data_IF_881824923756
#
_entry.id   IF_881824923756
#
_cell.length_a   1.000
_cell.length_b   1.000
_cell.length_c   1.000
_cell.angle_alpha   90.00
_cell.angle_beta   90.00
_cell.angle_gamma   90.00
#
_symmetry.space_group_name_H-M   'P 1'
#
loop_
_entity.id
_entity.type
_entity.pdbx_description
1 polymer ?
#
# COMPACT_ATOMS: atom_id res chain seq x y z
N UNK A 1 21.21 -8.63 20.07
CA UNK A 1 21.16 -7.77 20.64
C UNK A 1 20.97 -6.16 20.10
N UNK A 2 20.09 -5.55 19.74
CA UNK A 2 19.99 -4.23 19.37
C UNK A 2 20.40 -3.81 20.46
N UNK A 3 21.49 -2.51 20.63
CA UNK A 3 22.34 -1.40 21.07
C UNK A 3 21.31 -0.99 22.09
N UNK A 4 21.95 -1.15 23.33
CA UNK A 4 21.02 -0.42 24.37
C UNK A 4 20.62 1.33 24.14
N UNK A 5 21.81 2.19 22.92
CA UNK A 5 21.02 3.43 22.36
C UNK A 5 20.18 3.18 21.77
N UNK A 6 19.87 1.93 20.21
CA UNK A 6 18.99 1.96 19.84
C UNK A 6 17.46 2.27 20.38
N UNK A 7 17.67 1.87 21.58
CA UNK A 7 16.20 1.53 22.62
C UNK A 7 15.79 3.13 23.21
N UNK A 8 17.15 3.38 23.71
CA UNK A 8 17.02 4.90 24.56
C UNK A 8 16.50 6.00 23.22
N UNK A 9 17.07 5.65 22.23
CA UNK A 9 16.96 6.77 21.20
C UNK A 9 15.37 6.56 20.39
N UNK A 10 15.14 5.00 20.53
CA UNK A 10 13.52 4.99 20.21
C UNK A 10 12.68 5.31 20.99
N UNK A 11 12.61 5.21 22.38
CA UNK A 11 11.83 5.74 23.33
C UNK A 11 12.14 7.18 23.87
N UNK A 12 13.22 7.70 23.06
CA UNK A 12 13.37 9.51 23.37
C UNK A 12 12.01 10.09 22.22
N UNK A 13 12.08 9.20 21.15
CA UNK A 13 11.52 9.77 19.65
C UNK A 13 9.78 9.60 20.06
N UNK A 14 9.98 7.85 20.47
CA UNK A 14 8.39 8.17 20.75
C UNK A 14 7.56 9.27 22.24
N UNK A 15 8.31 9.35 22.84
CA UNK A 15 7.76 10.57 24.25
C UNK A 15 7.98 11.35 23.37
N UNK A 16 9.00 12.15 22.58
CA UNK A 16 8.66 13.60 21.91
C UNK A 16 7.34 13.35 20.53
N UNK A 17 7.32 12.01 20.12
CA UNK A 17 6.22 12.15 19.32
C UNK A 17 5.02 12.24 20.10
N UNK A 18 4.80 11.70 21.45
CA UNK A 18 3.61 11.50 22.00
C UNK A 18 3.34 13.15 22.46
N UNK A 19 4.77 13.94 23.24
CA UNK A 19 4.32 15.48 23.26
C UNK A 19 3.72 16.04 21.66
N UNK A 20 4.31 15.50 20.47
CA UNK A 20 3.66 16.02 18.87
C UNK A 20 2.35 16.21 19.15
N UNK A 21 2.08 14.91 19.76
CA UNK A 21 0.53 14.40 19.14
C UNK A 21 -0.04 15.07 19.91
N UNK A 22 0.09 15.79 21.19
CA UNK A 22 -0.62 16.13 22.40
C UNK A 22 -1.31 17.82 22.05
N UNK A 23 -0.58 18.27 21.13
CA UNK A 23 -0.62 19.60 20.94
C UNK A 23 -1.55 19.19 19.35
N UNK A 24 -2.43 20.59 18.84
CA UNK A 24 -3.17 19.79 17.56
C UNK A 24 -2.03 20.62 16.55
N UNK A 25 -0.81 19.56 16.23
CA UNK A 25 -0.11 19.84 15.02
C UNK A 25 -0.64 19.25 13.64
N UNK A 26 -0.39 20.42 12.94
CA UNK A 26 -1.27 19.88 11.73
C UNK A 26 0.13 19.06 10.98
N UNK A 27 0.10 17.46 10.59
CA UNK A 27 0.28 16.46 10.62
C UNK A 27 0.68 16.16 8.87
N UNK A 28 0.15 17.28 8.29
CA UNK A 28 -0.34 17.41 6.77
C UNK A 28 0.98 18.24 6.06
N UNK A 29 1.72 19.14 7.02
CA UNK A 29 3.24 19.71 6.89
C UNK A 29 4.07 19.04 5.40
N UNK A 30 4.15 19.30 4.79
CA UNK A 30 5.20 18.78 3.69
C UNK A 30 6.65 19.60 4.01
N UNK A 31 7.32 18.26 4.04
CA UNK A 31 9.19 18.68 4.08
C UNK A 31 9.38 19.49 2.28
N UNK A 32 10.62 19.46 2.46
CA UNK A 32 11.38 19.78 0.74
C UNK A 32 11.35 18.92 -0.51
N UNK A 33 10.75 17.40 0.46
CA UNK A 33 10.37 16.58 -1.00
C UNK A 33 9.21 16.17 -0.85
N UNK A 34 8.34 17.12 -0.35
CA UNK A 34 7.34 17.06 -0.21
C UNK A 34 6.58 16.01 0.87
N UNK A 35 7.19 15.26 1.40
CA UNK A 35 6.67 14.06 2.40
C UNK A 35 6.03 14.70 3.41
N UNK A 36 4.80 14.43 4.09
CA UNK A 36 4.45 14.39 5.22
C UNK A 36 5.03 13.35 6.64
N UNK A 37 4.46 13.81 7.41
CA UNK A 37 5.11 12.75 8.83
C UNK A 37 4.62 11.21 8.18
N UNK A 38 3.47 10.92 7.73
CA UNK A 38 3.14 9.54 7.64
C UNK A 38 3.62 8.91 5.95
N UNK A 39 4.35 9.71 5.44
CA UNK A 39 5.25 9.54 4.50
C UNK A 39 6.68 9.08 5.14
N UNK A 40 6.98 9.51 5.82
CA UNK A 40 8.35 9.12 6.56
C UNK A 40 8.16 8.24 7.81
N UNK A 41 7.28 8.01 8.26
CA UNK A 41 6.50 6.47 9.14
C UNK A 41 6.74 5.26 8.65
N UNK A 42 5.99 5.36 7.38
CA UNK A 42 6.12 4.34 6.16
C UNK A 42 7.06 3.89 5.57
N UNK A 43 8.47 5.07 5.15
CA UNK A 43 9.55 4.76 4.26
C UNK A 43 10.42 4.40 5.44
N UNK A 44 9.99 4.52 7.15
CA UNK A 44 11.01 4.24 8.17
C UNK A 44 10.95 2.94 8.76
N UNK A 45 9.33 2.42 7.98
CA UNK A 45 8.65 0.84 8.71
C UNK A 45 8.33 0.53 10.13
N UNK A 46 7.85 2.07 10.48
CA UNK A 46 7.34 2.45 11.94
C UNK A 46 6.39 2.37 12.17
N UNK A 47 5.50 0.77 12.23
CA UNK A 47 4.09 0.35 12.00
C UNK A 47 2.85 0.98 13.08
N UNK A 48 4.15 1.43 14.92
CA UNK A 48 3.48 1.93 15.78
C UNK A 48 3.31 3.92 15.29
N UNK A 49 4.27 4.57 14.53
CA UNK A 49 4.00 5.71 14.54
C UNK A 49 2.89 6.09 13.41
N UNK A 50 3.12 5.40 12.21
CA UNK A 50 1.93 4.75 11.85
C UNK A 50 0.43 4.49 11.87
N UNK A 51 0.29 4.09 12.57
CA UNK A 51 -1.33 3.76 13.59
C UNK A 51 -1.30 5.12 14.07
N UNK A 52 -0.34 5.82 15.00
CA UNK A 52 -0.61 6.58 15.91
C UNK A 52 -1.28 7.78 15.12
N UNK A 53 -0.50 8.02 13.56
CA UNK A 53 -0.88 9.33 12.69
C UNK A 53 -2.52 8.80 12.59
N UNK A 54 -2.37 7.60 12.06
CA UNK A 54 -3.69 7.33 11.48
C UNK A 54 -5.29 7.75 12.49
N UNK A 55 -4.79 7.24 13.87
CA UNK A 55 -5.80 7.62 15.02
C UNK A 55 -6.20 8.99 15.07
N UNK A 56 -5.29 9.55 14.63
CA UNK A 56 -5.03 11.35 14.72
C UNK A 56 -5.54 12.18 13.35
N UNK A 57 -5.75 11.27 12.56
CA UNK A 57 -6.25 11.40 11.33
C UNK A 57 -5.97 12.34 10.54
N UNK A 58 -4.49 11.81 10.32
CA UNK A 58 -3.34 12.34 9.26
C UNK A 58 -4.03 12.25 7.65
N UNK A 59 -3.91 12.96 7.23
CA UNK A 59 -4.43 13.19 5.73
C UNK A 59 -3.02 12.18 4.63
N UNK A 60 -4.32 10.62 4.46
CA UNK A 60 -3.20 9.55 3.60
C UNK A 60 -2.59 10.01 2.14
N UNK A 61 -3.81 10.76 1.63
CA UNK A 61 -3.67 10.97 0.38
C UNK A 61 -2.40 11.86 -0.35
N UNK A 62 -1.96 12.60 0.23
CA UNK A 62 -1.19 13.90 0.20
C UNK A 62 -0.18 13.11 -0.26
N UNK A 63 0.21 13.92 -1.81
CA UNK A 63 1.28 13.23 -3.20
C UNK A 63 2.69 13.76 -2.13
N UNK A 64 3.65 13.31 -2.01
CA UNK A 64 4.87 13.82 -2.53
C UNK A 64 5.26 14.90 -3.69
N UNK A 65 6.94 15.11 -3.53
CA UNK A 65 7.05 15.89 -5.20
C UNK A 65 6.83 14.96 -6.60
N UNK A 66 7.24 13.25 -5.93
CA UNK A 66 6.66 12.66 -7.52
C UNK A 66 5.62 12.16 -6.91
N UNK A 67 4.88 12.60 -6.98
CA UNK A 67 3.15 12.39 -7.09
C UNK A 67 2.58 11.31 -6.40
N UNK A 68 3.61 10.72 -5.06
CA UNK A 68 3.90 9.20 -4.21
C UNK A 68 2.71 9.63 -3.00
N UNK A 69 1.55 8.81 -2.89
CA UNK A 69 1.14 8.83 -1.64
C UNK A 69 1.81 8.55 -0.72
N UNK A 70 1.72 8.05 0.87
CA UNK A 70 1.93 7.15 1.82
C UNK A 70 1.72 5.55 0.99
N UNK A 71 0.96 5.58 0.92
CA UNK A 71 0.68 4.07 0.27
C UNK A 71 1.86 3.77 -0.51
N UNK A 72 2.12 4.57 -1.73
CA UNK A 72 2.84 3.99 -2.53
C UNK A 72 4.58 4.01 -1.59
N UNK A 73 4.95 4.04 -0.89
CA UNK A 73 5.88 3.76 -0.23
C UNK A 73 6.50 2.57 0.22
N UNK A 74 5.23 1.70 0.82
CA UNK A 74 4.77 0.71 1.19
C UNK A 74 5.65 -0.31 0.18
N UNK A 75 5.84 0.18 -1.13
CA UNK A 75 6.42 -1.18 -2.17
C UNK A 75 8.02 -1.13 -2.11
N UNK A 76 8.40 -0.54 -1.25
CA UNK A 76 10.05 -0.85 -1.29
C UNK A 76 10.23 -1.92 -0.44
N UNK A 77 9.71 -2.19 0.67
CA UNK A 77 10.08 -3.32 1.66
C UNK A 77 9.00 -4.59 1.28
N UNK A 78 8.07 -3.79 0.46
CA UNK A 78 6.75 -4.89 0.12
C UNK A 78 5.81 -5.14 1.42
N UNK A 79 6.58 -4.38 2.05
CA UNK A 79 5.32 -4.12 3.58
C UNK A 79 3.93 -4.03 3.58
N UNK A 80 3.55 -5.43 3.32
CA UNK A 80 1.57 -5.78 3.29
C UNK A 80 1.00 -5.39 4.45
N UNK A 81 1.98 -5.22 5.38
CA UNK A 81 0.94 -5.24 6.89
C UNK A 81 0.90 -3.62 6.76
N UNK A 82 1.43 -2.42 6.86
CA UNK A 82 1.46 -1.49 6.94
C UNK A 82 0.71 -0.82 5.51
N UNK A 83 0.85 -1.73 4.73
CA UNK A 83 -0.54 -1.59 3.55
C UNK A 83 -1.55 -1.76 3.97
N UNK A 84 -2.00 -2.51 4.40
CA UNK A 84 -2.92 -3.02 4.88
C UNK A 84 -3.94 -2.58 5.62
N UNK A 85 -3.20 -1.45 6.52
CA UNK A 85 -3.56 -0.67 7.40
C UNK A 85 -3.87 0.64 6.94
N UNK A 86 -2.82 1.22 6.31
CA UNK A 86 -3.39 2.48 5.09
C UNK A 86 -4.37 2.30 4.37
N UNK A 87 -4.29 1.01 4.05
CA UNK A 87 -6.41 1.14 3.51
C UNK A 87 -7.31 0.42 4.12
N UNK A 88 -7.04 0.16 5.44
CA UNK A 88 -8.21 0.48 6.04
C UNK A 88 -8.19 1.38 6.92
N UNK A 89 -7.60 2.20 6.70
CA UNK A 89 -8.00 3.56 6.95
C UNK A 89 -8.52 4.65 6.29
N UNK A 90 -8.83 4.02 4.88
CA UNK A 90 -9.20 4.67 3.89
C UNK A 90 -8.20 5.15 2.91
N UNK A 91 -7.13 4.58 3.14
CA UNK A 91 -6.28 5.52 2.14
C UNK A 91 -6.50 5.03 0.41
N UNK A 92 -6.65 5.96 -0.49
CA UNK A 92 -6.92 5.77 -2.30
C UNK A 92 -6.00 5.03 -2.31
N UNK A 93 -6.30 3.76 -3.15
CA UNK A 93 -5.30 2.85 -3.61
C UNK A 93 -4.70 3.03 -4.96
N UNK A 94 -5.98 3.81 -5.68
CA UNK A 94 -6.11 4.11 -7.17
C UNK A 94 -5.37 5.38 -7.64
N UNK A 95 -4.64 5.83 -6.75
CA UNK A 95 -4.28 7.25 -7.07
C UNK A 95 -3.00 6.68 -7.67
N UNK A 96 -2.11 7.37 -8.53
CA UNK A 96 -1.15 7.59 -9.81
C UNK A 96 -0.24 8.86 -9.39
N UNK A 97 0.73 7.97 -9.38
CA UNK A 97 1.98 8.68 -8.79
C UNK A 97 2.24 9.54 -10.52
N UNK A 98 3.16 10.44 -10.39
CA UNK A 98 4.03 11.42 -11.88
C UNK A 98 4.52 10.23 -12.61
N UNK A 99 4.36 9.66 -12.54
CA UNK A 99 4.62 8.01 -13.75
C UNK A 99 3.40 7.31 -14.04
N UNK A 100 2.68 7.58 -13.47
CA UNK A 100 1.24 7.16 -13.93
C UNK A 100 0.98 5.85 -13.46
N UNK A 101 1.60 5.21 -12.34
CA UNK A 101 1.41 3.87 -11.57
C UNK A 101 0.74 4.14 -10.13
N UNK A 102 -0.02 3.21 -10.05
CA UNK A 102 -0.55 3.16 -8.58
C UNK A 102 0.23 2.26 -7.36
N UNK A 103 0.04 1.83 -7.04
CA UNK A 103 0.61 0.99 -6.00
C UNK A 103 0.86 -0.80 -6.33
N UNK A 104 -0.70 -1.09 -6.95
CA UNK A 104 -0.28 -2.23 -7.56
C UNK A 104 0.37 -2.00 -9.07
N UNK A 105 0.62 -1.17 -9.51
CA UNK A 105 1.98 -1.52 -10.54
C UNK A 105 3.22 -2.03 -9.79
N UNK A 106 3.50 -1.10 -9.07
CA UNK A 106 4.89 -1.14 -8.69
C UNK A 106 5.03 -2.66 -7.51
N UNK A 107 4.08 -3.05 -6.77
CA UNK A 107 3.67 -4.01 -6.00
C UNK A 107 3.92 -5.65 -7.00
N UNK A 108 3.66 -5.42 -8.41
CA UNK A 108 3.60 -6.28 -9.50
C UNK A 108 4.97 -6.74 -10.09
N UNK A 109 5.19 -5.20 -10.32
CA UNK A 109 6.96 -5.35 -10.81
C UNK A 109 7.69 -5.47 -10.24
N UNK A 110 7.80 -5.26 -8.96
CA UNK A 110 8.59 -5.53 -7.79
C UNK A 110 8.56 -7.05 -7.19
N UNK A 111 7.23 -7.58 -7.74
CA UNK A 111 7.03 -9.60 -7.25
C UNK A 111 6.58 -9.51 -6.24
N UNK A 112 6.26 -8.40 -5.22
CA UNK A 112 5.82 -8.46 -3.60
C UNK A 112 3.96 -9.20 -3.62
N UNK A 113 4.18 -10.40 -3.88
CA UNK A 113 3.17 -11.48 -4.10
C UNK A 113 2.15 -11.15 -3.06
N UNK A 114 2.61 -10.89 -1.50
CA UNK A 114 1.69 -10.62 -0.32
C UNK A 114 1.07 -9.31 -0.63
N UNK A 115 1.57 -8.69 -0.97
CA UNK A 115 1.40 -6.96 -1.12
C UNK A 115 0.40 -7.04 -2.31
N UNK A 116 0.01 -7.44 -3.57
CA UNK A 116 -0.28 -7.63 -4.28
C UNK A 116 -1.69 -8.63 -4.36
N UNK A 117 -1.85 -9.32 -3.48
CA UNK A 117 -3.12 -10.41 -2.94
C UNK A 117 -3.91 -9.20 -2.26
N UNK A 118 -3.03 -8.31 -1.07
CA UNK A 118 -3.63 -7.69 -0.19
C UNK A 118 -4.47 -6.43 -1.33
N UNK A 119 -3.60 -5.88 -1.97
CA UNK A 119 -4.55 -4.82 -2.95
C UNK A 119 -5.38 -5.37 -4.13
N UNK A 120 -5.03 -6.80 -4.15
CA UNK A 120 -6.74 -7.40 -4.83
C UNK A 120 -7.53 -7.60 -4.19
N UNK A 121 -7.64 -8.19 -2.98
CA UNK A 121 -8.78 -8.43 -1.97
C UNK A 121 -9.55 -7.14 -1.67
N UNK A 122 -8.68 -6.05 -1.93
CA UNK A 122 -9.07 -4.74 -1.29
C UNK A 122 -9.87 -3.75 -1.94
N UNK A 123 -9.94 -4.74 -3.67
CA UNK A 123 -10.71 -4.23 -4.57
C UNK A 123 -10.08 -3.07 -5.55
N UNK A 124 -8.75 -3.09 -5.50
CA UNK A 124 -7.78 -2.17 -6.42
C UNK A 124 -7.99 -2.11 -8.03
N UNK A 125 -8.11 -1.11 -8.43
CA UNK A 125 -8.38 -0.97 -10.25
C UNK A 125 -7.16 -1.55 -10.30
N UNK A 126 -6.97 -2.21 -11.39
CA UNK A 126 -5.76 -2.71 -12.48
C UNK A 126 -5.60 -1.05 -13.38
N UNK A 127 -6.97 -0.18 -13.55
CA UNK A 127 -7.10 0.50 -14.73
C UNK A 127 -6.86 2.03 -14.50
N UNK A 128 -5.94 2.21 -14.93
CA UNK A 128 -5.85 3.76 -15.27
C UNK A 128 -5.37 3.75 -16.66
N UNK A 129 -5.83 4.71 -17.25
CA UNK A 129 -5.87 4.62 -18.56
C UNK A 129 -4.34 4.49 -19.55
N UNK A 130 -3.19 4.20 -18.64
CA UNK A 130 -1.90 4.28 -18.77
C UNK A 130 -1.72 2.98 -19.70
N UNK A 131 -0.60 3.35 -20.57
CA UNK A 131 -0.23 2.49 -21.56
C UNK A 131 0.77 1.80 -21.00
N UNK A 132 1.57 1.98 -20.09
CA UNK A 132 2.39 1.42 -19.25
C UNK A 132 1.86 0.05 -18.44
N UNK A 133 0.43 -0.11 -18.29
CA UNK A 133 -0.01 -1.15 -17.78
C UNK A 133 -0.15 -2.29 -18.52
N UNK A 134 0.55 -2.30 -19.72
CA UNK A 134 0.57 -3.40 -20.50
C UNK A 134 1.61 -4.30 -19.94
N UNK A 135 2.46 -3.93 -19.38
CA UNK A 135 3.87 -4.65 -18.60
C UNK A 135 3.01 -5.51 -17.58
N UNK A 136 2.43 -4.74 -16.89
CA UNK A 136 1.84 -4.64 -15.37
C UNK A 136 0.76 -5.84 -16.22
N UNK A 137 -0.34 -5.97 -16.86
CA UNK A 137 -0.86 -7.03 -17.35
C UNK A 137 -0.36 -8.38 -17.97
N UNK A 138 1.00 -8.35 -18.88
CA UNK A 138 1.75 -9.34 -19.04
C UNK A 138 2.49 -9.62 -17.52
N UNK A 139 3.04 -8.99 -16.72
CA UNK A 139 3.44 -9.82 -15.46
C UNK A 139 2.02 -10.71 -14.98
N UNK A 140 1.06 -10.15 -14.82
CA UNK A 140 -0.20 -11.07 -14.33
C UNK A 140 -0.71 -12.36 -14.96
N UNK A 141 -0.62 -12.04 -16.62
CA UNK A 141 -0.63 -13.20 -17.01
C UNK A 141 0.36 -14.37 -17.33
N UNK A 142 1.37 -13.55 -16.98
CA UNK A 142 3.06 -15.02 -16.39
C UNK A 142 2.77 -15.26 -15.15
N UNK A 143 2.11 -15.10 -14.07
CA UNK A 143 2.01 -15.48 -12.63
C UNK A 143 0.40 -15.55 -12.80
N UNK A 144 -0.63 -16.51 -13.63
CA UNK A 144 -1.77 -16.59 -13.13
C UNK A 144 -2.11 -17.47 -12.46
N UNK A 145 -0.91 -18.69 -12.23
CA UNK A 145 -0.97 -19.24 -11.31
C UNK A 145 -1.51 -19.09 -9.61
N UNK A 146 -1.02 -17.60 -9.69
CA UNK A 146 -0.86 -17.12 -8.48
C UNK A 146 -2.07 -16.72 -8.01
N UNK A 147 -2.61 -16.19 -9.13
CA UNK A 147 -4.34 -15.67 -8.57
C UNK A 147 -5.05 -17.17 -8.63
N UNK A 148 -5.03 -18.03 -9.28
CA UNK A 148 -5.55 -19.49 -8.47
C UNK A 148 -5.06 -19.87 -7.26
N UNK A 149 -3.98 -20.17 -6.96
CA UNK A 149 -3.80 -20.15 -5.48
C UNK A 149 -4.44 -19.31 -4.68
N UNK A 150 -4.72 -17.91 -4.97
CA UNK A 150 -5.15 -16.94 -3.90
C UNK A 150 -6.57 -17.63 -3.66
N UNK A 151 -7.40 -18.06 -4.96
CA UNK A 151 -8.78 -18.46 -4.56
C UNK A 151 -9.13 -19.99 -4.23
N UNK A 152 -7.57 -20.49 -3.99
CA UNK A 152 -7.21 -22.15 -4.31
C UNK A 152 -6.66 -22.23 -2.55
N UNK A 153 -6.53 -20.95 -1.84
CA UNK A 153 -5.73 -20.98 -0.50
C UNK A 153 -6.69 -21.26 0.93
N UNK A 154 -6.63 -22.19 1.17
CA UNK A 154 -7.68 -23.39 1.94
C UNK A 154 -7.87 -22.50 3.97
N UNK A 155 -7.04 -21.32 3.44
CA UNK A 155 -7.01 -20.92 4.89
C UNK A 155 -8.63 -19.70 5.46
N UNK A 156 -9.32 -19.83 3.87
CA UNK A 156 -10.56 -18.91 3.87
C UNK A 156 -11.99 -20.00 4.08
N UNK A 157 -11.86 -19.73 5.40
CA UNK A 157 -13.29 -20.96 6.13
C UNK A 157 -14.70 -20.39 5.88
N UNK A 158 -14.80 -18.87 5.82
CA UNK A 158 -16.02 -18.20 5.36
C UNK A 158 -16.76 -17.73 3.99
N UNK A 159 -17.31 -19.02 3.20
CA UNK A 159 -18.12 -19.15 2.13
C UNK A 159 -18.26 -17.71 1.26
N UNK A 160 -18.67 -17.00 1.75
CA UNK A 160 -19.03 -15.92 1.97
C UNK A 160 -17.76 -15.07 1.50
N UNK A 161 -16.90 -15.13 2.04
CA UNK A 161 -15.55 -14.61 1.61
C UNK A 161 -14.74 -14.91 0.49
N UNK A 162 -14.93 -16.28 0.67
CA UNK A 162 -14.53 -17.15 -0.67
C UNK A 162 -14.71 -16.83 -2.17
N UNK A 163 -16.25 -16.69 -2.00
CA UNK A 163 -17.19 -16.08 -3.36
C UNK A 163 -16.89 -14.61 -3.82
N UNK A 164 -16.70 -13.48 -2.75
CA UNK A 164 -15.91 -12.28 -3.39
C UNK A 164 -14.68 -12.70 -3.27
N UNK A 165 -14.36 -12.93 -2.99
CA UNK A 165 -13.21 -12.98 -3.79
C UNK A 165 -12.93 -13.79 -4.62
N UNK A 166 -13.67 -15.01 -5.10
CA UNK A 166 -13.35 -15.72 -6.31
C UNK A 166 -14.13 -14.33 -7.63
N UNK A 167 -15.03 -13.40 -7.11
CA UNK A 167 -15.89 -12.77 -8.03
C UNK A 167 -14.20 -11.43 -8.24
N UNK A 168 -13.87 -11.36 -7.32
CA UNK A 168 -13.03 -10.00 -7.67
C UNK A 168 -11.45 -10.42 -8.45
N UNK A 169 -11.12 -11.87 -8.27
CA UNK A 169 -10.03 -12.70 -8.84
C UNK A 169 -10.61 -12.71 -10.53
N UNK A 170 -12.09 -13.27 -11.00
CA UNK A 170 -12.37 -13.51 -12.20
C UNK A 170 -12.72 -12.13 -13.42
N UNK A 171 -12.99 -10.93 -12.55
CA UNK A 171 -13.18 -9.59 -12.67
C UNK A 171 -11.53 -8.93 -13.21
N UNK A 172 -10.55 -8.97 -12.34
CA UNK A 172 -9.28 -8.68 -12.00
C UNK A 172 -8.71 -9.28 -13.49
N UNK A 173 -8.93 -11.13 -13.50
CA UNK A 173 -8.74 -11.22 -14.93
C UNK A 173 -9.09 -11.31 -16.06
N UNK A 174 -10.49 -10.77 -15.93
CA UNK A 174 -10.68 -9.75 -17.20
C UNK A 174 -10.28 -9.02 -17.85
N UNK A 175 -10.11 -7.47 -16.80
CA UNK A 175 -9.57 -6.40 -16.92
C UNK A 175 -8.16 -6.74 -17.73
N UNK A 176 -6.93 -7.64 -17.04
CA UNK A 176 -6.02 -8.00 -17.81
C UNK A 176 -6.10 -8.62 -19.15
N UNK A 177 -7.04 -9.40 -19.72
CA UNK A 177 -7.00 -10.00 -21.21
C UNK A 177 -7.42 -8.42 -21.94
N UNK A 178 -8.37 -7.61 -21.41
CA UNK A 178 -8.90 -6.57 -21.61
C UNK A 178 -7.71 -5.22 -22.47
N UNK A 179 -6.58 -5.72 -21.05
CA UNK A 179 -5.37 -4.00 -21.26
C UNK A 179 -4.33 -5.02 -21.58
N UNK A 180 -4.39 -6.16 -21.96
CA UNK A 180 -3.49 -6.86 -23.56
C UNK A 180 -4.20 -6.78 -25.06
N UNK A 181 -5.33 -6.37 -25.04
CA UNK A 181 -5.92 -6.34 -26.71
C UNK A 181 -5.88 -4.98 -26.83
N UNK A 182 -5.37 -3.89 -26.36
CA UNK A 182 -4.98 -2.53 -26.30
C UNK A 182 -3.77 -2.30 -26.63
#
# INVERSE_FOLDING_TARGET
GLRIEDRTLKAYFIKRLQNFLKYRINMDVQDKDGRTVIHKAVIADDLLVVEKLMIKKANLDIKDNHGRTALHHTQWKGNYEIARWLILAGANMNEPDNSGFNILNYASILGHTRLVITLISSGVLMYNNNPKNKKVAEFFKSKEKILDKLVAAEDISDSKMKNALIEVVTNFKKEINEALQK
#
